data_IF_767927351957
#
_entry.id   IF_767927351957
#
_cell.length_a   1.000
_cell.length_b   1.000
_cell.length_c   1.000
_cell.angle_alpha   90.00
_cell.angle_beta   90.00
_cell.angle_gamma   90.00
#
_symmetry.space_group_name_H-M   'P 1'
#
loop_
_entity.id
_entity.type
_entity.pdbx_description
1 polymer ?
#
# COMPACT_ATOMS: atom_id res chain seq x y z
N UNK A 1 -17.20 3.20 -8.65
CA UNK A 1 -15.73 2.65 -8.89
C UNK A 1 -15.13 1.56 -7.90
N UNK A 2 -14.80 0.74 -8.30
CA UNK A 2 -14.85 -0.38 -6.97
C UNK A 2 -12.94 -0.24 -6.83
N UNK A 3 -13.05 0.05 -5.85
CA UNK A 3 -11.64 0.33 -4.87
C UNK A 3 -11.10 -1.17 -4.80
N UNK A 4 -9.83 -1.58 -5.63
CA UNK A 4 -8.75 -2.45 -5.38
C UNK A 4 -8.36 -2.44 -4.70
N UNK A 5 -8.34 -2.80 -3.68
CA UNK A 5 -7.67 -3.32 -2.79
C UNK A 5 -6.25 -4.28 -2.80
N UNK A 6 -4.77 -4.07 -2.61
CA UNK A 6 -3.94 -4.48 -2.81
C UNK A 6 -3.18 -4.73 -1.07
N UNK A 7 -2.31 -5.69 -1.21
CA UNK A 7 -1.76 -5.82 0.13
C UNK A 7 0.01 -6.15 0.07
N UNK A 8 0.58 -5.40 -1.06
CA UNK A 8 1.92 -5.30 -1.14
C UNK A 8 2.07 -4.39 -2.48
N UNK A 9 3.00 -3.79 -2.17
CA UNK A 9 3.54 -2.37 -2.59
C UNK A 9 4.81 -2.43 -2.90
N UNK A 10 5.38 -1.39 -3.95
CA UNK A 10 7.19 -1.09 -4.16
C UNK A 10 7.08 -0.01 -3.06
N UNK A 11 8.60 -0.04 -2.22
CA UNK A 11 9.11 1.08 -1.65
C UNK A 11 9.72 1.86 -2.36
N UNK A 12 10.30 3.22 -2.29
CA UNK A 12 11.41 4.26 -2.98
C UNK A 12 12.15 3.34 -3.83
N UNK A 13 13.04 2.06 -3.21
CA UNK A 13 13.79 1.26 -3.78
C UNK A 13 13.67 0.37 -4.74
N UNK A 14 12.18 0.04 -5.03
CA UNK A 14 11.52 -0.99 -5.65
C UNK A 14 11.40 -1.98 -5.01
N UNK A 15 11.91 -2.03 -3.90
CA UNK A 15 12.07 -3.68 -2.79
C UNK A 15 10.41 -3.96 -2.91
N UNK A 16 9.74 -5.03 -2.42
CA UNK A 16 8.38 -5.22 -2.52
C UNK A 16 8.32 -5.30 -1.14
N UNK A 17 7.06 -4.86 -0.12
CA UNK A 17 6.64 -4.80 1.08
C UNK A 17 5.17 -4.79 0.94
N UNK A 18 4.58 -5.65 1.98
CA UNK A 18 3.58 -5.77 2.58
C UNK A 18 2.57 -4.42 3.21
N UNK A 19 1.75 -4.21 3.22
CA UNK A 19 0.81 -3.13 3.94
C UNK A 19 1.40 -3.29 6.18
N UNK A 20 1.03 -4.05 5.90
CA UNK A 20 1.79 -4.15 7.60
C UNK A 20 3.41 -3.93 7.63
N UNK A 21 4.01 -4.33 7.18
CA UNK A 21 5.42 -3.49 7.04
C UNK A 21 5.19 -2.22 6.69
N UNK A 22 4.28 -1.66 5.91
CA UNK A 22 4.57 -0.30 5.54
C UNK A 22 4.31 0.15 6.75
N UNK A 23 3.25 0.38 7.38
CA UNK A 23 2.42 0.64 9.26
C UNK A 23 3.71 1.34 9.56
N UNK A 24 4.60 0.46 9.44
CA UNK A 24 6.28 0.97 10.46
C UNK A 24 6.80 2.13 9.94
N UNK A 25 6.43 2.77 8.42
CA UNK A 25 7.09 3.20 7.59
C UNK A 25 6.37 4.76 7.29
N UNK A 26 6.45 5.30 8.24
CA UNK A 26 5.32 6.68 7.88
C UNK A 26 5.71 7.34 6.85
N UNK A 27 5.32 8.02 6.29
CA UNK A 27 5.32 9.36 5.38
C UNK A 27 6.39 8.59 3.95
N UNK A 28 6.45 7.56 3.70
CA UNK A 28 6.64 7.08 2.41
C UNK A 28 5.57 6.81 1.20
N UNK A 29 6.42 7.17 0.37
CA UNK A 29 5.38 7.10 -1.13
C UNK A 29 5.46 5.39 -1.44
N UNK A 30 4.32 5.05 -1.74
CA UNK A 30 4.13 3.39 -1.95
C UNK A 30 3.66 3.22 -3.67
N UNK A 31 4.39 2.56 -4.53
CA UNK A 31 3.91 2.31 -5.53
C UNK A 31 3.20 1.02 -6.17
N UNK A 32 2.31 0.34 -6.50
CA UNK A 32 1.40 -0.65 -7.21
C UNK A 32 2.73 -1.11 -7.74
N UNK A 33 3.27 -2.71 -8.07
CA UNK A 33 3.83 -3.56 -8.29
C UNK A 33 3.02 -3.87 -9.91
N UNK A 34 1.85 -4.05 -10.12
CA UNK A 34 1.34 -4.23 -11.18
C UNK A 34 0.93 -3.03 -12.11
N UNK A 35 1.03 -1.68 -11.92
CA UNK A 35 0.85 -0.60 -12.46
C UNK A 35 1.41 0.35 -12.60
N UNK A 36 2.73 0.47 -11.30
CA UNK A 36 3.03 1.74 -11.08
C UNK A 36 2.64 3.08 -10.03
N UNK A 37 1.11 2.75 -10.50
CA UNK A 37 0.35 4.20 -9.28
C UNK A 37 0.87 4.19 -8.17
N UNK A 38 0.53 5.43 -7.31
CA UNK A 38 0.64 5.58 -6.48
C UNK A 38 -0.45 4.84 -5.36
N UNK A 39 0.62 4.70 -4.15
CA UNK A 39 -1.04 3.90 -3.64
C UNK A 39 -0.88 4.24 -1.99
N UNK A 40 -2.23 4.59 -1.45
CA UNK A 40 -2.63 5.23 -0.03
C UNK A 40 -2.32 4.04 1.27
N UNK A 41 -1.93 4.17 1.98
CA UNK A 41 -1.66 3.21 2.81
C UNK A 41 -2.64 3.27 3.78
N UNK A 42 -3.74 2.19 4.05
CA UNK A 42 -4.67 2.27 5.34
C UNK A 42 -3.97 1.05 6.28
N UNK A 43 -4.43 1.75 7.86
CA UNK A 43 -4.91 0.85 8.74
C UNK A 43 -5.90 -0.10 8.84
N UNK A 44 -6.04 -1.26 8.87
CA UNK A 44 -7.19 -1.58 8.94
C UNK A 44 -8.32 -1.19 10.00
N UNK A 45 -9.39 -1.49 9.40
CA UNK A 45 -10.76 -1.28 10.55
C UNK A 45 -10.19 -2.30 11.47
N UNK A 46 -10.54 -1.82 12.95
CA UNK A 46 -11.33 -2.77 14.38
C UNK A 46 -10.42 -3.92 14.17
N UNK A 47 -9.07 -3.89 13.88
CA UNK A 47 -8.22 -5.55 13.80
C UNK A 47 -8.37 -6.05 12.31
N UNK A 48 -8.70 -5.85 11.13
CA UNK A 48 -8.37 -6.11 9.86
C UNK A 48 -6.98 -5.81 9.72
N UNK A 49 -6.63 -6.44 8.34
CA UNK A 49 -5.16 -6.15 7.96
C UNK A 49 -5.00 -5.04 7.24
N UNK A 50 -3.40 -3.97 7.77
CA UNK A 50 -3.54 -3.26 6.70
C UNK A 50 -3.74 -3.18 5.07
N UNK A 51 -3.69 -2.02 4.50
CA UNK A 51 -3.83 -2.61 2.98
C UNK A 51 -3.85 -1.71 2.30
N UNK A 52 -3.75 -1.11 1.02
CA UNK A 52 -3.45 -0.56 -0.04
C UNK A 52 -4.41 0.31 -1.22
N UNK A 53 -4.48 1.39 -1.16
CA UNK A 53 -5.51 1.90 -2.05
C UNK A 53 -4.90 2.38 -3.09
N UNK A 54 -5.46 1.93 -4.72
CA UNK A 54 -5.17 2.52 -5.66
C UNK A 54 -5.21 4.37 -5.67
N UNK A 55 -4.46 5.22 -6.03
CA UNK A 55 -5.17 6.68 -5.70
C UNK A 55 -5.09 7.09 -7.78
N UNK A 56 -5.55 6.76 -8.19
CA UNK A 56 -6.16 6.35 -9.54
C UNK A 56 -7.41 8.23 -10.08
#
# INVERSE_FOLDING_TARGET
MRMLKCHLANNREGHFVTAEEAMSAPGQVWSCASCGCRLVLHAGAAGGPAWFEHDT
#
